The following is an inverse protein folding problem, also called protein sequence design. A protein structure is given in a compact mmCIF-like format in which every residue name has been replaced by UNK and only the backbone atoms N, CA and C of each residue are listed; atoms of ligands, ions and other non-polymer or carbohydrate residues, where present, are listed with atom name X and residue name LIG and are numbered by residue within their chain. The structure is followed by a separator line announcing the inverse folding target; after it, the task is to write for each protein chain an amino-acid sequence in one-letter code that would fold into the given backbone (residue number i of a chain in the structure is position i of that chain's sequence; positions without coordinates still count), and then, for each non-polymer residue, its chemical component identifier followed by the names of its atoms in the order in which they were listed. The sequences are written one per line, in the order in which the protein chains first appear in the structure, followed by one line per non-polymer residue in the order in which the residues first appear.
data_IF_148223375269
#
_entry.id   IF_148223375269
#
_cell.length_a   1.000
_cell.length_b   1.000
_cell.length_c   1.000
_cell.angle_alpha   90.00
_cell.angle_beta   90.00
_cell.angle_gamma   90.00
#
_symmetry.space_group_name_H-M   'P 1'
#
loop_
_entity.id
_entity.type
_entity.pdbx_description
1 polymer ?
#
# COMPACT_ATOMS: atom_id res chain seq x y z
N UNK A 1 17.20 2.54 -3.44
CA UNK A 1 15.46 1.93 -3.50
C UNK A 1 14.59 2.26 -2.15
N UNK A 2 13.96 3.22 -2.44
CA UNK A 2 12.73 3.60 -1.76
C UNK A 2 11.67 2.43 -1.63
N UNK A 3 11.20 1.79 -0.71
CA UNK A 3 9.90 0.81 -0.62
C UNK A 3 8.69 1.46 -0.21
N UNK A 4 7.75 1.74 -0.74
CA UNK A 4 6.30 1.99 -0.62
C UNK A 4 5.50 1.12 0.11
N UNK A 5 4.58 1.17 1.02
CA UNK A 5 3.71 -0.05 2.07
C UNK A 5 2.45 0.82 1.29
N UNK A 6 1.31 0.01 0.78
CA UNK A 6 -0.38 0.62 0.84
C UNK A 6 -1.02 -0.13 1.81
N UNK A 7 -1.64 0.74 2.75
CA UNK A 7 -3.14 0.32 3.39
C UNK A 7 -4.10 1.19 2.84
N UNK A 8 -5.63 0.38 3.83
CA UNK A 8 -6.64 1.62 3.87
C UNK A 8 -6.72 2.31 5.02
N UNK A 9 -7.70 3.25 4.86
CA UNK A 9 -7.70 3.89 6.29
C UNK A 9 -9.23 4.26 6.42
N UNK A 10 -9.90 4.47 7.67
CA UNK A 10 -10.83 4.75 7.75
C UNK A 10 -10.78 6.29 8.57
N UNK A 11 -11.59 7.73 8.49
CA UNK A 11 -11.65 9.09 8.99
C UNK A 11 -13.06 8.27 9.16
N UNK A 12 -13.23 9.13 10.33
CA UNK A 12 -14.82 9.85 10.92
C UNK A 12 -15.51 10.58 10.08
N UNK A 13 -17.19 9.56 9.58
CA UNK A 13 -17.67 10.36 8.91
C UNK A 13 -18.38 11.76 9.40
N UNK A 14 -17.75 12.64 10.11
CA UNK A 14 -18.56 14.09 10.65
C UNK A 14 -17.47 14.71 10.70
N UNK A 15 -17.00 16.02 9.95
CA UNK A 15 -16.15 16.85 9.92
C UNK A 15 -14.76 16.74 9.97
N UNK A 16 -14.45 15.33 10.02
CA UNK A 16 -12.79 14.59 10.23
C UNK A 16 -11.97 15.17 9.31
N UNK A 17 -11.23 16.10 9.07
CA UNK A 17 -10.87 16.91 8.56
C UNK A 17 -9.26 16.36 8.21
N UNK A 18 -9.00 16.05 7.03
CA UNK A 18 -7.55 14.95 7.03
C UNK A 18 -6.59 15.79 7.75
N UNK A 19 -6.76 17.60 8.20
CA UNK A 19 -5.34 17.70 9.70
C UNK A 19 -5.76 16.93 10.49
N UNK A 20 -6.91 16.08 11.34
CA UNK A 20 -6.91 14.87 12.21
C UNK A 20 -5.59 14.26 12.08
N UNK A 21 -4.66 13.88 10.69
CA UNK A 21 -3.12 13.50 11.00
C UNK A 21 -2.42 13.87 11.05
N UNK A 22 -2.40 15.55 11.21
CA UNK A 22 -1.42 16.57 12.03
C UNK A 22 -1.40 15.69 13.31
N UNK A 23 -2.34 15.96 13.88
CA UNK A 23 -2.69 15.39 15.19
C UNK A 23 -1.94 13.72 15.75
N UNK A 24 -1.28 13.03 14.81
CA UNK A 24 -0.72 11.81 15.05
C UNK A 24 0.34 12.29 15.84
N UNK A 25 0.70 13.06 16.49
CA UNK A 25 1.95 13.33 17.16
C UNK A 25 1.66 12.96 18.89
N UNK A 26 2.31 11.43 19.06
CA UNK A 26 2.46 11.13 20.52
C UNK A 26 3.34 9.92 20.46
N UNK A 27 3.90 9.86 21.93
CA UNK A 27 4.54 8.94 22.55
C UNK A 27 5.14 8.06 21.51
N UNK A 28 6.23 8.76 20.81
CA UNK A 28 7.14 7.74 19.82
C UNK A 28 6.71 8.11 18.22
N UNK A 29 5.64 8.96 18.02
CA UNK A 29 5.72 9.62 16.37
C UNK A 29 5.38 10.61 16.13
N UNK A 30 6.33 11.59 15.86
CA UNK A 30 5.87 12.92 15.75
C UNK A 30 5.65 12.99 14.14
N UNK A 31 4.73 13.86 13.54
CA UNK A 31 4.38 14.60 12.37
C UNK A 31 5.18 16.12 12.20
N UNK A 32 5.86 15.53 10.69
CA UNK A 32 6.19 17.01 10.31
C UNK A 32 6.14 17.48 8.72
N UNK A 33 6.23 18.70 8.40
CA UNK A 33 6.08 18.94 6.92
C UNK A 33 5.04 18.44 6.58
N UNK A 34 3.78 19.01 6.94
CA UNK A 34 2.14 18.40 6.24
C UNK A 34 1.94 19.51 5.84
N UNK A 35 1.40 18.75 4.29
CA UNK A 35 0.68 19.28 3.10
C UNK A 35 0.10 18.90 2.58
N UNK A 36 -0.22 19.43 1.57
CA UNK A 36 -1.42 18.67 0.46
C UNK A 36 -1.55 19.67 -1.10
N UNK A 37 -1.67 18.28 -1.61
CA UNK A 37 -1.86 18.53 -3.51
C UNK A 37 -2.83 17.90 -4.12
N UNK A 38 -3.06 18.48 -5.62
CA UNK A 38 -4.12 17.50 -6.06
C UNK A 38 -3.32 16.31 -7.02
N UNK A 39 -3.75 15.49 -7.29
CA UNK A 39 -3.55 14.47 -7.82
C UNK A 39 -3.64 14.35 -9.62
N UNK A 40 -2.33 14.39 -10.37
CA UNK A 40 -3.17 14.08 -11.56
C UNK A 40 -2.90 13.32 -12.39
N UNK A 41 -3.84 12.62 -13.03
CA UNK A 41 -3.58 11.39 -13.86
C UNK A 41 -2.57 10.61 -14.60
N UNK A 42 -1.77 9.79 -14.43
CA UNK A 42 -0.37 9.13 -15.02
C UNK A 42 -1.25 8.32 -15.90
N UNK A 43 -2.25 7.09 -15.50
CA UNK A 43 -2.94 6.06 -16.11
C UNK A 43 -4.51 6.53 -16.81
N UNK A 44 -4.76 6.33 -18.03
CA UNK A 44 -5.70 6.09 -18.53
C UNK A 44 -7.09 5.54 -17.78
N UNK A 45 -8.27 6.14 -17.79
CA UNK A 45 -9.17 6.16 -16.85
C UNK A 45 -9.55 6.26 -15.34
N UNK A 46 -8.41 7.12 -15.07
CA UNK A 46 -8.22 6.99 -13.57
C UNK A 46 -9.40 7.79 -12.77
N UNK A 47 -10.18 6.97 -11.76
CA UNK A 47 -11.26 6.85 -10.82
C UNK A 47 -11.70 8.26 -10.55
N UNK A 48 -10.45 8.82 -9.65
CA UNK A 48 -10.38 9.60 -8.50
C UNK A 48 -10.12 11.10 -9.01
N UNK A 49 -10.79 11.91 -9.46
CA UNK A 49 -10.54 12.96 -10.55
C UNK A 49 -10.08 14.25 -9.87
N UNK A 50 -11.20 13.98 -8.13
CA UNK A 50 -10.52 15.30 -7.39
C UNK A 50 -10.17 14.91 -6.68
N UNK A 51 -8.92 13.77 -6.64
CA UNK A 51 -8.39 13.59 -5.33
C UNK A 51 -7.54 14.51 -5.06
N UNK A 52 -7.37 14.25 -3.58
CA UNK A 52 -6.22 15.49 -3.05
C UNK A 52 -5.49 14.65 -1.84
N UNK A 53 -4.86 14.27 -2.10
CA UNK A 53 -3.25 14.00 -0.94
C UNK A 53 -2.76 14.76 -0.20
N UNK A 54 -2.91 14.02 1.14
CA UNK A 54 -2.21 14.48 2.31
C UNK A 54 -0.82 14.18 2.35
N UNK A 55 0.22 14.83 2.82
CA UNK A 55 2.00 14.36 2.58
C UNK A 55 2.47 14.92 4.50
N UNK A 56 3.20 14.12 4.60
CA UNK A 56 4.20 14.24 5.69
C UNK A 56 5.04 13.35 5.93
N UNK A 57 5.91 13.66 6.89
CA UNK A 57 6.95 13.07 7.86
C UNK A 57 6.73 12.76 9.25
N UNK A 58 6.52 11.37 9.40
CA UNK A 58 6.91 10.60 10.35
C UNK A 58 8.17 10.33 10.97
N UNK A 59 8.35 10.56 12.22
CA UNK A 59 9.75 10.23 13.14
C UNK A 59 9.40 8.87 13.54
N UNK A 60 9.75 7.78 13.58
CA UNK A 60 9.29 6.49 14.53
C UNK A 60 10.50 5.87 15.08
N UNK A 61 10.56 6.11 16.20
CA UNK A 61 11.36 4.96 17.62
C UNK A 61 11.41 3.63 17.48
N UNK A 62 12.59 3.32 17.11
CA UNK A 62 12.86 1.42 16.74
C UNK A 62 13.56 1.44 18.33
N UNK A 63 12.86 0.68 18.95
CA UNK A 63 13.65 0.46 20.55
C UNK A 63 14.67 -1.24 20.02
N UNK A 64 15.77 -1.02 20.77
CA UNK A 64 16.47 -2.03 20.42
C UNK A 64 16.90 -2.62 21.45
N UNK A 65 16.57 -3.94 21.83
CA UNK A 65 17.31 -4.80 23.46
C UNK A 65 18.73 -4.59 23.24
N UNK A 66 19.79 -4.16 22.49
CA UNK A 66 20.82 -4.65 22.50
C UNK A 66 21.87 -3.20 22.39
N UNK A 67 21.27 -2.54 22.04
CA UNK A 67 21.77 -0.92 21.78
C UNK A 67 20.49 0.27 21.47
N UNK A 68 21.06 1.45 21.88
CA UNK A 68 20.34 2.64 21.81
C UNK A 68 18.89 2.79 20.88
N UNK A 69 18.65 1.96 20.17
CA UNK A 69 17.39 2.35 19.10
C UNK A 69 17.86 2.79 18.02
N UNK A 70 16.76 3.47 17.33
CA UNK A 70 17.01 4.29 15.91
C UNK A 70 15.79 5.63 15.82
N UNK A 71 15.90 6.43 15.59
CA UNK A 71 14.69 7.16 15.06
C UNK A 71 15.01 6.65 13.37
N UNK A 72 13.96 6.29 12.94
CA UNK A 72 13.56 6.53 11.45
C UNK A 72 12.75 7.33 10.97
N UNK A 73 12.72 8.25 9.89
CA UNK A 73 12.42 9.02 9.12
C UNK A 73 11.13 8.09 7.61
N UNK A 74 9.90 8.43 8.22
CA UNK A 74 8.45 7.66 6.93
C UNK A 74 8.16 8.96 6.77
N UNK A 75 8.11 9.10 5.26
CA UNK A 75 7.18 9.88 4.70
C UNK A 75 5.85 8.87 4.47
N UNK A 76 4.81 9.47 4.65
CA UNK A 76 3.14 9.44 4.69
C UNK A 76 2.13 10.15 3.56
N UNK A 77 1.56 9.29 2.89
CA UNK A 77 0.06 9.88 2.15
C UNK A 77 -0.38 9.17 2.39
N UNK A 78 -2.05 10.41 2.78
CA UNK A 78 -3.27 10.28 2.99
C UNK A 78 -4.12 10.54 1.49
N UNK A 79 -4.78 9.62 1.36
CA UNK A 79 -5.64 9.91 -0.45
C UNK A 79 -7.00 10.08 0.09
N UNK A 80 -7.81 11.37 -0.10
CA UNK A 80 -9.04 11.30 -0.10
C UNK A 80 -10.11 10.61 -0.19
N UNK A 81 -9.99 9.90 -2.01
CA UNK A 81 -11.19 9.46 -2.54
C UNK A 81 -11.05 7.66 -2.45
N UNK A 82 -9.53 7.56 -2.34
CA UNK A 82 -9.19 6.12 -2.37
C UNK A 82 -8.90 5.65 -0.81
N UNK A 83 -8.83 6.33 -0.11
CA UNK A 83 -9.02 6.47 1.24
C UNK A 83 -7.62 5.79 1.60
N UNK A 84 -6.82 5.60 0.85
CA UNK A 84 -5.46 4.93 0.91
C UNK A 84 -4.38 5.65 1.94
N UNK A 85 -4.00 5.28 2.54
CA UNK A 85 -2.45 5.59 3.43
C UNK A 85 -1.25 4.57 2.79
N UNK A 86 -0.83 5.64 2.76
CA UNK A 86 0.99 5.09 2.16
C UNK A 86 2.49 5.69 2.79
N UNK A 87 2.63 3.94 2.95
CA UNK A 87 3.94 4.73 3.71
C UNK A 87 5.36 4.08 3.02
N UNK A 88 6.28 5.36 2.29
CA UNK A 88 7.18 6.10 2.02
C UNK A 88 8.56 5.73 3.06
N UNK A 89 9.66 4.66 2.56
CA UNK A 89 11.00 4.64 3.73
C UNK A 89 11.78 4.47 3.10
N UNK A 90 13.34 5.05 2.81
CA UNK A 90 14.17 4.57 2.28
C UNK A 90 15.49 3.71 3.27
N UNK A 91 14.61 2.92 4.28
CA UNK A 91 15.58 2.09 5.05
C UNK A 91 14.89 0.84 5.41
N UNK A 92 15.75 -0.23 5.47
CA UNK A 92 14.49 -1.64 5.44
C UNK A 92 13.88 -1.60 7.30
N UNK A 93 12.38 -1.43 7.20
CA UNK A 93 11.87 -1.33 8.32
C UNK A 93 11.39 -2.87 8.92
N UNK A 94 11.81 -3.43 10.07
CA UNK A 94 11.70 -5.03 10.54
C UNK A 94 10.49 -4.89 10.08
N UNK A 95 9.32 -4.40 10.80
CA UNK A 95 7.80 -4.18 10.81
C UNK A 95 6.81 -3.24 10.41
N UNK A 96 6.81 -3.17 9.32
CA UNK A 96 5.58 -2.04 8.94
C UNK A 96 4.22 -1.95 9.83
N UNK A 97 3.42 -3.57 10.31
CA UNK A 97 2.81 -3.67 10.86
C UNK A 97 2.75 -2.82 12.50
N UNK A 98 3.78 -3.00 13.14
CA UNK A 98 4.41 -2.27 14.68
C UNK A 98 4.39 -0.94 14.44
N UNK A 99 4.52 0.11 13.28
CA UNK A 99 4.43 1.28 12.97
C UNK A 99 2.84 1.42 12.41
N UNK A 100 2.15 0.84 12.11
CA UNK A 100 1.09 0.55 12.13
C UNK A 100 -0.09 1.19 13.33
N UNK A 101 0.44 0.03 14.43
CA UNK A 101 0.14 -0.21 15.96
C UNK A 101 0.35 0.91 16.29
N UNK A 102 1.45 1.54 16.34
CA UNK A 102 2.17 2.43 16.79
C UNK A 102 0.42 4.05 16.76
N UNK A 103 0.82 4.24 14.97
CA UNK A 103 0.10 5.27 14.61
C UNK A 103 -1.61 4.88 14.97
N UNK A 104 -2.04 3.57 14.81
CA UNK A 104 -3.60 3.66 15.66
C UNK A 104 -3.78 4.21 16.73
N UNK A 105 -2.81 3.31 17.85
CA UNK A 105 -2.71 3.75 19.29
C UNK A 105 -2.52 5.23 19.34
N UNK A 106 -1.45 6.53 18.55
CA UNK A 106 -1.68 7.48 18.26
C UNK A 106 -3.05 8.62 17.99
N UNK A 107 -3.52 7.91 17.39
CA UNK A 107 -4.26 8.25 16.60
C UNK A 107 -6.08 9.48 17.39
N UNK A 108 -6.16 10.11 17.08
CA UNK A 108 -7.13 10.60 17.78
C UNK A 108 -8.86 9.49 17.61
N UNK A 109 -9.38 9.62 18.46
CA UNK A 109 -10.81 8.43 18.24
C UNK A 109 -11.28 8.83 17.00
N UNK A 110 -10.92 7.48 15.94
CA UNK A 110 -12.12 7.47 14.76
C UNK A 110 -11.35 7.30 14.10
N UNK A 111 -10.12 7.58 13.47
CA UNK A 111 -9.16 7.62 12.56
C UNK A 111 -8.56 6.12 12.99
N UNK A 112 -8.38 5.32 11.73
CA UNK A 112 -8.05 3.89 11.84
C UNK A 112 -7.02 3.53 10.74
N UNK A 113 -5.78 3.05 10.44
CA UNK A 113 -5.12 2.74 9.57
C UNK A 113 -5.44 0.97 9.46
N UNK A 114 -5.84 0.80 8.56
CA UNK A 114 -5.90 -0.93 8.64
C UNK A 114 -4.64 -2.00 8.58
N UNK A 115 -4.32 -2.76 8.95
CA UNK A 115 -3.02 -3.83 9.06
C UNK A 115 -3.13 -4.28 7.50
N UNK A 116 -4.35 -4.36 7.00
CA UNK A 116 -4.37 -5.54 5.53
C UNK A 116 -5.37 -4.43 4.76
N UNK A 117 -4.89 -4.16 3.68
CA UNK A 117 -6.18 -4.02 2.40
C UNK A 117 -6.96 -5.20 1.98
N UNK A 118 -8.25 -5.01 2.70
CA UNK A 118 -9.27 -6.14 2.06
C UNK A 118 -9.52 -5.60 0.71
N UNK A 119 -9.37 -6.44 0.16
CA UNK A 119 -9.11 -6.34 -1.87
C UNK A 119 -10.50 -7.52 -2.14
N UNK A 120 -11.30 -6.77 -3.11
CA UNK A 120 -11.79 -7.79 -4.08
C UNK A 120 -10.77 -8.67 -4.84
N UNK A 121 -11.00 -10.03 -4.79
CA UNK A 121 -10.44 -11.07 -4.88
C UNK A 121 -10.03 -10.66 -7.20
N UNK A 122 -11.49 -10.36 -7.72
CA UNK A 122 -11.44 -10.47 -9.06
C UNK A 122 -10.56 -9.41 -9.73
N UNK A 123 -10.82 -8.00 -8.58
CA UNK A 123 -9.87 -6.50 -8.49
C UNK A 123 -8.65 -6.74 -8.25
N UNK A 124 -8.20 -7.37 -7.66
CA UNK A 124 -6.75 -8.01 -7.25
C UNK A 124 -6.12 -8.78 -9.08
N UNK A 125 -6.89 -9.62 -9.01
CA UNK A 125 -6.08 -10.56 -10.59
C UNK A 125 -6.12 -9.46 -11.56
N UNK A 126 -7.28 -8.55 -11.88
CA UNK A 126 -7.33 -7.68 -12.57
C UNK A 126 -6.53 -6.92 -13.00
N UNK A 127 -5.74 -6.45 -11.53
CA UNK A 127 -4.42 -5.33 -11.55
C UNK A 127 -3.16 -6.45 -11.98
N UNK A 128 -3.07 -7.68 -11.32
CA UNK A 128 -1.93 -8.47 -11.97
C UNK A 128 -1.70 -9.12 -12.93
N UNK A 129 -2.98 -9.16 -14.09
CA UNK A 129 -2.92 -8.83 -14.90
C UNK A 129 -2.65 -8.32 -15.96
N UNK A 130 -3.33 -7.04 -15.43
CA UNK A 130 -2.27 -5.97 -15.99
C UNK A 130 -0.50 -5.55 -16.14
N UNK A 131 -0.07 -6.57 -15.14
CA UNK A 131 1.43 -6.27 -15.28
C UNK A 131 1.94 -6.78 -16.75
N UNK A 132 3.14 -6.08 -16.82
CA UNK A 132 4.12 -6.36 -18.21
C UNK A 132 4.54 -8.17 -18.09
N UNK A 133 4.73 -8.45 -16.37
CA UNK A 133 5.38 -9.56 -16.25
C UNK A 133 5.10 -9.68 -15.26
N UNK A 134 4.22 -10.88 -14.84
CA UNK A 134 4.50 -11.91 -13.87
C UNK A 134 5.57 -12.16 -13.33
N UNK A 135 6.63 -12.47 -11.86
CA UNK A 135 7.24 -13.14 -11.82
C UNK A 135 7.13 -14.55 -11.12
N UNK A 136 5.98 -14.33 -10.01
CA UNK A 136 5.58 -14.81 -8.87
C UNK A 136 4.30 -15.18 -8.60
N UNK A 137 3.76 -15.60 -8.57
CA UNK A 137 1.80 -15.93 -7.98
C UNK A 137 1.75 -17.14 -7.04
N UNK A 138 1.53 -16.65 -5.60
CA UNK A 138 0.88 -18.19 -4.68
C UNK A 138 -0.14 -17.68 -4.29
N UNK A 139 -1.36 -18.71 -4.23
CA UNK A 139 -2.88 -18.70 -3.68
C UNK A 139 -2.81 -19.51 -2.33
N UNK A 140 -3.72 -19.24 -2.28
CA UNK A 140 -4.76 -20.49 -1.12
C UNK A 140 -5.73 -21.36 -2.03
N UNK A 141 -5.08 -22.47 -2.00
CA UNK A 141 -5.94 -23.34 -2.76
C UNK A 141 -7.31 -23.91 -1.39
N UNK A 142 -8.12 -24.65 -2.29
CA UNK A 142 -9.49 -25.37 -1.95
C UNK A 142 -9.11 -25.95 -0.54
N UNK A 143 -8.16 -26.52 0.01
CA UNK A 143 -7.33 -27.07 1.36
C UNK A 143 -6.75 -25.96 2.06
N UNK A 144 -6.38 -24.74 1.88
CA UNK A 144 -6.16 -23.66 2.83
C UNK A 144 -4.48 -24.32 2.72
N UNK A 145 -4.08 -24.48 1.60
CA UNK A 145 -2.74 -24.71 1.68
C UNK A 145 -2.09 -23.47 0.62
N UNK A 146 -1.09 -23.29 0.85
CA UNK A 146 -0.15 -22.19 0.25
C UNK A 146 0.27 -23.19 -0.96
N UNK A 147 0.00 -22.49 -2.28
CA UNK A 147 0.17 -23.40 -3.88
C UNK A 147 1.33 -22.32 -4.26
N UNK A 148 2.33 -22.50 -5.42
CA UNK A 148 2.59 -21.77 -6.44
C UNK A 148 2.04 -21.70 -7.90
N UNK A 149 1.50 -20.65 -8.25
CA UNK A 149 0.25 -20.57 -9.83
C UNK A 149 1.17 -21.52 -10.91
N UNK A 150 2.17 -21.09 -10.79
CA UNK A 150 2.96 -21.60 -11.86
C UNK A 150 3.02 -23.53 -11.85
N UNK A 151 3.07 -23.73 -10.51
CA UNK A 151 2.97 -25.10 -10.97
C UNK A 151 1.44 -25.90 -11.11
N UNK A 152 0.58 -25.07 -10.86
CA UNK A 152 -0.78 -25.43 -11.71
C UNK A 152 -0.74 -26.00 -13.22
N UNK A 153 -1.89 -26.74 -13.38
CA UNK A 153 -1.98 -27.41 -14.83
C UNK A 153 -2.76 -26.07 -15.48
N UNK A 154 -2.64 -25.69 -16.58
CA UNK A 154 -3.06 -24.43 -17.20
C UNK A 154 -5.14 -24.83 -16.98
N UNK A 155 -5.56 -26.03 -17.15
CA UNK A 155 -7.11 -25.94 -17.34
C UNK A 155 -7.37 -25.13 -15.71
N UNK A 156 -6.63 -25.43 -14.81
CA UNK A 156 -6.87 -25.21 -13.06
C UNK A 156 -6.61 -23.90 -13.29
N UNK A 157 -5.73 -23.18 -13.85
CA UNK A 157 -5.30 -21.83 -13.83
C UNK A 157 -6.65 -20.87 -14.25
N UNK A 158 -7.30 -21.33 -15.05
CA UNK A 158 -8.29 -20.44 -15.69
C UNK A 158 -9.48 -20.64 -14.86
N UNK A 159 -9.48 -21.48 -13.86
CA UNK A 159 -10.21 -21.62 -12.43
C UNK A 159 -10.17 -20.72 -11.69
N UNK A 160 -9.07 -20.59 -11.80
CA UNK A 160 -8.63 -20.39 -10.17
C UNK A 160 -8.33 -18.49 -10.15
N UNK A 161 -8.30 -18.06 -11.29
CA UNK A 161 -8.19 -16.49 -11.75
C UNK A 161 -9.91 -16.10 -11.05
N UNK A 162 -9.38 -15.18 -10.18
CA UNK A 162 -11.01 -14.33 -9.86
C UNK A 162 -11.72 -15.03 -8.64
N UNK A 163 -11.15 -16.29 -8.45
CA UNK A 163 -12.34 -17.25 -7.69
C UNK A 163 -11.37 -17.74 -6.02
N UNK A 164 -10.02 -17.66 -6.30
CA UNK A 164 -8.90 -18.29 -5.10
C UNK A 164 -8.18 -16.76 -4.64
N UNK A 165 -8.39 -16.69 -3.39
CA UNK A 165 -6.94 -16.04 -2.71
C UNK A 165 -5.98 -15.60 -3.23
N UNK A 166 -5.35 -14.64 -3.60
CA UNK A 166 -3.99 -15.05 -3.52
C UNK A 166 -3.20 -13.93 -2.11
N UNK A 167 -2.52 -14.97 -1.46
CA UNK A 167 -2.04 -14.88 -0.38
C UNK A 167 -0.60 -14.08 -0.94
N UNK A 168 0.67 -13.99 -1.76
CA UNK A 168 1.61 -13.64 -2.37
C UNK A 168 1.54 -13.18 -3.47
N UNK A 169 2.13 -11.98 -4.46
CA UNK A 169 2.61 -11.72 -5.68
C UNK A 169 3.51 -11.21 -5.92
N UNK A 170 4.40 -11.11 -6.60
CA UNK A 170 4.97 -10.40 -7.69
C UNK A 170 5.24 -9.95 -8.69
N UNK A 171 5.06 -9.46 -9.39
CA UNK A 171 4.76 -8.70 -10.80
C UNK A 171 5.53 -7.41 -11.08
N UNK A 172 6.15 -7.34 -12.61
CA UNK A 172 6.67 -6.02 -12.73
C UNK A 172 5.90 -5.21 -13.66
N UNK A 173 6.03 -3.98 -13.63
CA UNK A 173 5.55 -3.18 -14.75
C UNK A 173 6.20 -2.08 -15.14
N UNK A 174 5.65 -1.52 -15.94
CA UNK A 174 7.02 -0.63 -16.91
C UNK A 174 6.44 1.09 -17.10
N UNK A 175 6.82 1.52 -16.51
CA UNK A 175 6.74 3.04 -17.00
C UNK A 175 7.59 4.01 -17.63
N UNK A 176 7.15 4.65 -18.76
CA UNK A 176 8.68 5.09 -19.65
C UNK A 176 9.31 3.87 -19.61
N UNK A 177 10.57 4.18 -19.45
CA UNK A 177 11.84 3.10 -19.44
C UNK A 177 12.09 2.18 -18.38
N UNK A 178 11.73 2.75 -17.30
CA UNK A 178 12.16 1.92 -15.94
C UNK A 178 11.15 1.33 -15.40
N UNK A 179 11.30 -0.11 -15.07
CA UNK A 179 10.98 -1.13 -14.81
C UNK A 179 10.51 -1.39 -13.19
N UNK A 180 9.39 -1.94 -12.79
CA UNK A 180 9.11 -1.49 -11.42
C UNK A 180 8.12 -2.92 -11.03
N UNK A 181 8.65 -3.19 -9.78
CA UNK A 181 8.68 -4.07 -9.12
C UNK A 181 7.67 -3.93 -8.17
N UNK A 182 6.66 -4.45 -8.01
CA UNK A 182 5.44 -4.88 -6.94
C UNK A 182 5.34 -6.04 -6.59
N UNK A 183 5.30 -5.61 -5.28
CA UNK A 183 4.96 -7.44 -4.35
C UNK A 183 3.59 -7.18 -3.38
N UNK A 184 2.97 -7.72 -3.94
CA UNK A 184 1.84 -8.02 -3.20
C UNK A 184 2.02 -9.28 -1.76
N UNK A 185 1.35 -8.93 -0.79
CA UNK A 185 1.77 -10.00 0.24
C UNK A 185 0.54 -9.71 1.81
N UNK A 186 -0.25 -10.66 2.28
CA UNK A 186 -1.11 -10.78 2.67
C UNK A 186 -1.92 -9.38 3.01
N UNK A 187 -2.53 -8.76 1.82
CA UNK A 187 -3.34 -7.70 1.81
C UNK A 187 -2.18 -6.47 2.18
N UNK A 188 -0.87 -5.99 1.88
CA UNK A 188 0.01 -4.92 1.66
C UNK A 188 0.67 -5.06 0.17
N UNK A 189 0.64 -3.93 -0.48
CA UNK A 189 1.13 -4.03 -1.72
C UNK A 189 2.28 -3.44 -1.48
N UNK A 190 3.70 -3.39 -1.51
CA UNK A 190 4.63 -3.25 -1.35
C UNK A 190 5.33 -2.78 -3.07
N UNK A 191 5.66 -1.37 -3.55
CA UNK A 191 6.40 -0.61 -4.34
C UNK A 191 8.23 -0.96 -4.22
N UNK A 192 9.01 -0.80 -5.06
CA UNK A 192 10.42 -0.99 -5.30
C UNK A 192 10.22 0.05 -6.31
N UNK A 193 10.77 1.22 -5.64
CA UNK A 193 11.22 2.01 -6.92
C UNK A 193 11.64 3.27 -6.76
N UNK A 194 13.16 3.63 -7.31
CA UNK A 194 13.40 5.45 -7.11
C UNK A 194 12.92 6.74 -7.30
N UNK A 195 11.60 6.20 -8.47
CA UNK A 195 11.23 7.48 -9.05
C UNK A 195 10.06 7.24 -9.34
N UNK A 196 9.82 8.48 -8.18
CA UNK A 196 8.37 9.07 -7.73
C UNK A 196 7.19 8.93 -8.63
N UNK A 197 7.35 9.38 -10.02
CA UNK A 197 6.81 9.69 -10.71
C UNK A 197 5.47 7.55 -11.27
N UNK A 198 7.05 6.69 -11.49
CA UNK A 198 6.99 5.55 -11.17
C UNK A 198 6.33 4.95 -10.29
N UNK A 199 6.46 5.46 -9.17
CA UNK A 199 5.54 4.63 -7.67
C UNK A 199 3.87 5.01 -7.75
N UNK A 200 3.61 6.83 -8.24
CA UNK A 200 2.56 7.41 -8.50
C UNK A 200 1.87 6.26 -9.34
N UNK A 201 2.04 6.15 -10.46
CA UNK A 201 1.31 5.19 -11.20
C UNK A 201 1.53 3.63 -11.17
N UNK A 202 1.92 3.04 -10.53
CA UNK A 202 1.09 2.04 -9.86
C UNK A 202 0.66 2.41 -8.75
N UNK A 203 0.58 3.18 -7.85
CA UNK A 203 -0.57 3.47 -7.04
C UNK A 203 -1.29 4.09 -8.04
N UNK A 204 -1.91 4.91 -9.03
CA UNK A 204 -3.26 4.62 -9.62
C UNK A 204 -3.47 3.64 -10.47
N UNK A 205 -2.52 2.63 -11.10
CA UNK A 205 -3.45 1.70 -11.42
C UNK A 205 -3.91 0.40 -10.55
N UNK A 206 -3.54 0.62 -8.85
CA UNK A 206 -3.84 -0.19 -7.74
C UNK A 206 -5.47 0.42 -7.30
N UNK A 207 -5.05 1.80 -7.63
CA UNK A 207 -6.50 2.28 -6.93
C UNK A 207 -7.41 2.49 -8.10
N UNK A 208 -7.62 2.33 -9.62
CA UNK A 208 -7.92 2.45 -10.75
C UNK A 208 -8.77 0.82 -10.68
N UNK A 209 -7.81 -0.20 -10.41
CA UNK A 209 -8.10 -1.91 -10.92
C UNK A 209 -8.94 -2.45 -9.57
N UNK A 210 -8.13 -1.96 -8.35
CA UNK A 210 -8.43 -2.44 -7.57
C UNK A 210 -9.32 -1.93 -6.06
N UNK A 211 -9.75 -0.65 -6.39
CA UNK A 211 -10.03 -0.07 -4.79
C UNK A 211 -11.30 0.24 -5.59
N UNK A 212 -11.45 1.43 -7.03
CA UNK A 212 -12.81 1.67 -7.80
C UNK A 212 -13.64 0.75 -8.09
N UNK A 213 -13.75 -0.63 -7.89
CA UNK A 213 -14.67 -2.11 -8.38
C UNK A 213 -15.37 -2.19 -7.08
#
# INVERSE_FOLDING_TARGET
MSSSSIRRTKLPDYEGSPELLEQLSNGGISVKDFHHKSVSPLCENYPFSSQTVYRGELSYEEESMWDTGRTIPIDFEYRTESEMFILNFDVDIPSVDDIIKRLNTAAPNGVRIHQNLTVNRQSLWKFLQGADKIIDISIINDHGEEVPFDELETTSKSEIIGSHPVEEATVAFSYGDEKILAHYESGSLNINSDWEQATEYIVQLFERDVIAD
#
